data_IF_005523979444
#
_entry.id   IF_005523979444
#
_cell.length_a   1.000
_cell.length_b   1.000
_cell.length_c   1.000
_cell.angle_alpha   90.00
_cell.angle_beta   90.00
_cell.angle_gamma   90.00
#
_symmetry.space_group_name_H-M   'P 1'
#
loop_
_entity.id
_entity.type
_entity.pdbx_description
1 polymer ?
#
# COMPACT_ATOMS: atom_id res chain seq x y z
N UNK A 1 -13.50 28.83 0.40
CA UNK A 1 -14.16 27.37 -0.44
C UNK A 1 -14.98 26.75 1.08
N UNK A 2 -16.18 26.47 0.57
CA UNK A 2 -16.63 25.30 1.09
C UNK A 2 -16.02 23.68 1.41
N UNK A 3 -15.90 23.46 2.17
CA UNK A 3 -15.69 21.91 2.65
C UNK A 3 -16.38 20.91 2.34
N UNK A 4 -15.77 19.90 0.67
CA UNK A 4 -16.56 19.35 0.48
C UNK A 4 -16.63 17.78 1.40
N UNK A 5 -17.64 17.91 2.17
CA UNK A 5 -17.65 16.73 2.71
C UNK A 5 -18.62 15.42 2.56
N UNK A 6 -18.08 14.48 2.12
CA UNK A 6 -18.37 13.15 1.53
C UNK A 6 -19.95 12.74 1.47
N UNK A 7 -20.27 11.57 1.31
CA UNK A 7 -21.72 11.75 1.21
C UNK A 7 -22.17 11.01 2.46
N UNK A 8 -21.65 10.56 3.26
CA UNK A 8 -22.05 10.25 4.78
C UNK A 8 -22.31 11.54 5.51
N UNK A 9 -21.84 12.87 5.16
CA UNK A 9 -22.38 13.98 5.91
C UNK A 9 -23.71 14.84 5.22
N UNK A 10 -24.02 14.49 4.31
CA UNK A 10 -25.45 15.08 3.65
C UNK A 10 -26.48 14.42 4.34
N UNK A 11 -26.47 12.81 4.74
CA UNK A 11 -27.65 12.22 5.92
C UNK A 11 -27.03 12.82 7.24
N UNK A 12 -26.13 13.06 7.63
CA UNK A 12 -25.79 13.58 9.51
C UNK A 12 -26.87 15.28 9.08
N UNK A 13 -26.34 15.45 8.35
CA UNK A 13 -27.11 17.38 7.80
C UNK A 13 -28.62 17.24 8.14
N UNK A 14 -28.80 16.45 6.68
CA UNK A 14 -30.36 15.84 6.19
C UNK A 14 -30.96 16.20 7.96
N UNK A 15 -30.23 14.91 8.70
CA UNK A 15 -30.90 14.59 10.10
C UNK A 15 -31.38 15.82 11.02
N UNK A 16 -29.61 16.38 11.16
CA UNK A 16 -29.62 17.52 12.06
C UNK A 16 -30.97 18.62 11.48
N UNK A 17 -31.14 19.32 10.35
CA UNK A 17 -32.02 19.72 9.81
C UNK A 17 -33.27 19.77 10.48
N UNK A 18 -33.81 18.53 10.14
CA UNK A 18 -35.50 17.36 10.18
C UNK A 18 -34.97 18.18 12.36
N UNK A 19 -34.69 17.52 12.98
CA UNK A 19 -34.27 17.91 14.13
C UNK A 19 -34.39 19.74 14.63
N UNK A 20 -33.92 20.38 14.07
CA UNK A 20 -34.42 21.81 13.87
C UNK A 20 -35.39 22.57 13.71
N UNK A 21 -35.83 22.15 12.25
CA UNK A 21 -37.47 21.99 12.15
C UNK A 21 -38.18 21.71 12.93
N UNK A 22 -38.13 20.73 13.93
CA UNK A 22 -38.50 20.01 14.85
C UNK A 22 -38.87 21.04 16.37
N UNK A 23 -37.93 22.04 15.99
CA UNK A 23 -38.17 22.63 17.63
C UNK A 23 -37.47 22.87 18.56
N UNK A 24 -36.26 21.98 18.76
CA UNK A 24 -35.18 21.29 19.70
C UNK A 24 -34.27 22.41 19.48
N UNK A 25 -33.70 22.49 20.61
CA UNK A 25 -32.43 23.49 21.43
C UNK A 25 -31.63 23.18 21.00
N UNK A 26 -30.32 23.84 20.22
CA UNK A 26 -28.42 23.60 20.38
C UNK A 26 -28.67 23.07 21.48
N UNK A 27 -29.36 22.83 23.12
CA UNK A 27 -29.02 22.07 24.24
C UNK A 27 -28.86 20.89 24.37
N UNK A 28 -30.26 20.47 23.81
CA UNK A 28 -31.32 19.46 23.61
C UNK A 28 -30.46 18.29 23.08
N UNK A 29 -29.53 18.79 21.52
CA UNK A 29 -28.57 18.31 21.04
C UNK A 29 -27.74 17.84 21.55
N UNK A 30 -26.85 18.81 22.31
CA UNK A 30 -25.84 18.13 23.10
C UNK A 30 -25.83 17.25 24.32
N UNK A 31 -27.15 17.63 25.31
CA UNK A 31 -27.41 17.13 26.49
C UNK A 31 -28.87 16.96 26.33
N UNK A 32 -29.29 15.58 25.82
CA UNK A 32 -30.33 15.06 25.70
C UNK A 32 -30.95 14.38 26.91
N UNK A 33 -31.32 14.90 27.82
CA UNK A 33 -32.62 14.87 29.29
C UNK A 33 -32.91 13.86 28.53
N UNK A 34 -33.55 13.38 27.69
CA UNK A 34 -34.39 12.32 27.38
C UNK A 34 -33.64 11.02 27.42
N UNK A 35 -34.03 9.77 27.74
CA UNK A 35 -33.56 8.27 27.63
C UNK A 35 -32.96 7.54 26.19
N UNK A 36 -33.79 7.71 24.97
CA UNK A 36 -33.66 7.40 23.96
C UNK A 36 -32.09 7.40 23.46
N UNK A 37 -31.89 8.62 23.67
CA UNK A 37 -30.27 9.25 22.92
C UNK A 37 -29.09 8.36 24.00
N UNK A 38 -29.08 8.18 25.02
CA UNK A 38 -28.58 8.09 25.92
C UNK A 38 -28.31 6.33 25.44
N UNK A 39 -29.26 5.66 25.02
CA UNK A 39 -29.22 3.99 24.81
C UNK A 39 -28.60 3.94 23.36
N UNK A 40 -29.05 5.07 22.48
CA UNK A 40 -28.02 4.80 21.12
C UNK A 40 -26.70 5.12 20.94
N UNK A 41 -25.98 5.68 21.89
CA UNK A 41 -24.84 6.72 22.15
C UNK A 41 -24.16 4.89 22.68
N UNK A 42 -24.39 5.23 24.21
CA UNK A 42 -24.33 3.37 24.49
C UNK A 42 -23.98 2.89 23.87
N UNK A 43 -25.20 1.97 22.69
CA UNK A 43 -25.01 1.09 21.63
C UNK A 43 -24.08 1.42 20.89
N UNK A 44 -23.97 2.60 19.82
CA UNK A 44 -22.63 2.96 19.34
C UNK A 44 -21.14 3.40 19.63
N UNK A 45 -21.20 3.49 21.23
CA UNK A 45 -19.61 3.20 21.97
C UNK A 45 -19.20 2.19 21.79
N UNK A 46 -20.34 0.87 22.37
CA UNK A 46 -19.97 -0.32 22.41
C UNK A 46 -20.16 -0.98 21.26
N UNK A 47 -20.63 -0.61 19.99
CA UNK A 47 -20.35 -1.03 18.95
C UNK A 47 -19.07 -0.32 18.59
N UNK A 48 -18.19 0.38 18.75
CA UNK A 48 -16.79 1.11 18.47
C UNK A 48 -16.13 0.45 19.35
N UNK A 49 -16.59 0.03 20.92
CA UNK A 49 -15.81 -0.93 21.47
C UNK A 49 -15.41 -2.25 20.92
N UNK A 50 -15.89 -2.77 20.19
CA UNK A 50 -15.76 -4.04 19.69
C UNK A 50 -14.94 -3.86 18.17
N UNK A 51 -14.86 -2.87 17.77
CA UNK A 51 -13.84 -2.84 16.35
C UNK A 51 -12.70 -2.91 16.77
N UNK A 52 -11.96 -3.86 16.34
CA UNK A 52 -10.71 -4.43 16.26
C UNK A 52 -9.38 -3.21 16.02
N UNK A 53 -8.55 -3.31 17.30
CA UNK A 53 -7.80 -1.87 16.78
C UNK A 53 -7.16 -2.01 15.07
N UNK A 54 -6.95 -1.23 14.62
CA UNK A 54 -6.55 -0.98 13.44
C UNK A 54 -4.82 -1.41 13.27
N UNK A 55 -4.67 -2.40 12.35
CA UNK A 55 -3.39 -3.20 12.48
C UNK A 55 -2.99 -3.03 10.76
N UNK A 56 -1.47 -3.19 10.64
CA UNK A 56 -1.12 -3.52 9.34
C UNK A 56 -1.55 -4.80 8.80
N UNK A 57 -1.62 -5.56 7.70
CA UNK A 57 -1.43 -6.92 6.89
C UNK A 57 -0.23 -7.69 7.70
N UNK A 58 -0.36 -8.60 7.65
CA UNK A 58 0.67 -9.49 8.60
C UNK A 58 1.81 -9.35 7.01
N UNK A 59 2.89 -9.61 8.02
CA UNK A 59 4.35 -9.12 7.00
C UNK A 59 4.72 -8.14 6.50
N UNK A 60 3.74 -6.84 6.90
CA UNK A 60 3.99 -5.37 6.89
C UNK A 60 3.99 -4.50 7.98
N UNK A 61 4.87 -3.54 7.47
CA UNK A 61 4.52 -2.52 8.70
C UNK A 61 4.51 -1.09 8.23
N UNK A 62 3.92 0.25 9.17
CA UNK A 62 4.54 1.28 9.30
C UNK A 62 5.40 1.33 9.50
N UNK A 63 6.12 2.78 8.56
CA UNK A 63 7.47 3.83 9.46
C UNK A 63 7.01 4.79 9.51
N UNK A 64 7.53 5.02 11.13
CA UNK A 64 7.38 5.74 11.21
C UNK A 64 8.50 7.58 11.05
N UNK A 65 8.71 8.55 11.20
CA UNK A 65 9.30 9.37 10.89
C UNK A 65 10.76 9.48 10.77
N UNK A 66 10.78 9.15 11.55
CA UNK A 66 12.71 8.64 12.39
C UNK A 66 13.39 7.41 11.33
N UNK A 67 12.57 6.62 11.37
CA UNK A 67 12.83 5.71 10.45
C UNK A 67 12.58 5.36 8.93
N UNK A 68 11.90 6.14 8.87
CA UNK A 68 11.78 6.87 7.08
C UNK A 68 12.87 7.68 6.78
N UNK A 69 13.21 8.50 7.49
CA UNK A 69 14.57 9.52 7.59
C UNK A 69 16.14 8.46 7.78
N UNK A 70 15.72 7.19 8.33
CA UNK A 70 17.36 6.65 8.15
C UNK A 70 17.18 5.37 6.68
N UNK A 71 15.69 5.34 6.93
CA UNK A 71 15.78 4.25 5.32
C UNK A 71 16.39 5.60 4.45
N UNK A 72 15.72 6.47 4.14
CA UNK A 72 16.16 7.58 3.03
C UNK A 72 17.69 7.99 2.89
N UNK A 73 18.28 8.15 4.16
CA UNK A 73 19.89 8.17 4.44
C UNK A 73 20.26 7.13 3.59
N UNK A 74 19.66 5.67 3.83
CA UNK A 74 20.32 4.67 3.19
C UNK A 74 20.47 4.44 2.11
N UNK A 75 18.96 4.72 1.17
CA UNK A 75 18.69 4.56 -0.11
C UNK A 75 19.17 5.52 -0.84
N UNK A 76 20.06 7.08 -0.31
CA UNK A 76 21.08 7.88 -0.88
C UNK A 76 22.10 7.64 -1.27
N UNK A 77 22.69 6.96 -0.16
CA UNK A 77 24.25 6.76 -0.34
C UNK A 77 24.13 5.26 -1.23
N UNK A 78 23.11 4.48 -1.52
CA UNK A 78 23.20 3.07 -2.06
C UNK A 78 23.11 3.92 -3.45
N UNK A 79 22.11 4.96 -4.27
CA UNK A 79 21.83 5.43 -5.00
C UNK A 79 23.04 6.45 -5.63
N UNK A 80 23.83 6.95 -4.67
CA UNK A 80 25.23 7.72 -4.99
C UNK A 80 26.54 6.40 -5.96
N UNK A 81 26.24 5.46 -4.84
CA UNK A 81 27.16 4.31 -5.49
C UNK A 81 26.53 3.71 -6.38
N UNK A 82 25.74 3.58 -6.82
CA UNK A 82 24.93 2.98 -7.87
C UNK A 82 25.53 4.09 -9.51
N UNK A 83 25.03 5.65 -8.67
CA UNK A 83 25.91 6.28 -10.15
C UNK A 83 27.47 6.15 -10.72
N UNK A 84 28.01 6.23 -9.01
CA UNK A 84 29.64 5.86 -9.55
C UNK A 84 29.61 4.95 -10.49
N UNK A 85 28.77 4.03 -10.70
CA UNK A 85 29.44 2.58 -11.57
C UNK A 85 28.79 2.81 -12.52
N UNK A 86 28.23 4.16 -13.08
CA UNK A 86 27.62 4.46 -14.26
C UNK A 86 26.32 3.86 -14.77
N UNK A 87 25.73 3.42 -13.62
CA UNK A 87 24.10 3.20 -14.21
C UNK A 87 23.03 3.53 -13.89
N UNK A 88 22.42 4.09 -15.31
CA UNK A 88 20.96 4.72 -15.08
C UNK A 88 20.21 4.12 -14.45
N UNK A 89 19.38 4.81 -13.54
CA UNK A 89 17.66 4.29 -12.99
C UNK A 89 16.66 4.27 -14.46
N UNK A 90 15.92 3.37 -13.76
CA UNK A 90 14.97 2.24 -14.51
C UNK A 90 13.68 2.34 -13.43
N UNK A 91 12.29 2.53 -13.45
CA UNK A 91 11.38 2.17 -13.61
C UNK A 91 10.54 1.15 -13.64
N UNK A 92 9.94 0.39 -13.31
CA UNK A 92 8.61 -1.01 -14.00
C UNK A 92 7.71 -0.78 -12.89
N UNK A 93 6.53 -1.15 -13.71
CA UNK A 93 5.37 -1.24 -13.11
C UNK A 93 5.52 -2.57 -11.45
N UNK A 94 4.60 -1.84 -10.37
CA UNK A 94 4.75 -2.92 -9.57
C UNK A 94 3.31 -3.99 -9.97
N UNK A 95 2.61 -3.94 -10.50
CA UNK A 95 1.71 -4.89 -11.22
C UNK A 95 2.49 -5.69 -12.59
N UNK A 96 2.41 -6.31 -12.75
CA UNK A 96 3.10 -7.49 -13.88
C UNK A 96 1.83 -8.55 -14.60
N UNK A 97 1.82 -8.45 -15.57
CA UNK A 97 1.33 -10.49 -16.24
C UNK A 97 1.78 -11.30 -15.24
N UNK A 98 0.76 -11.69 -14.74
CA UNK A 98 1.13 -13.38 -14.35
C UNK A 98 2.27 -14.31 -14.82
N UNK A 99 1.78 -14.06 -16.48
CA UNK A 99 2.72 -15.52 -16.93
C UNK A 99 4.00 -14.98 -17.10
N UNK A 100 4.17 -14.00 -17.45
CA UNK A 100 5.11 -13.01 -17.51
C UNK A 100 6.32 -13.59 -16.27
N UNK A 101 5.62 -13.20 -14.96
CA UNK A 101 6.55 -13.78 -13.97
C UNK A 101 6.16 -15.67 -13.78
N UNK A 102 5.10 -16.13 -14.04
CA UNK A 102 5.44 -17.42 -13.54
C UNK A 102 6.11 -18.39 -14.48
N UNK A 103 6.64 -17.93 -15.58
CA UNK A 103 7.26 -18.93 -16.51
C UNK A 103 8.75 -18.62 -16.35
N UNK A 104 9.33 -17.80 -15.18
CA UNK A 104 10.74 -17.50 -14.63
C UNK A 104 10.88 -18.23 -12.77
N UNK A 105 9.88 -18.31 -12.13
CA UNK A 105 10.17 -18.64 -10.55
C UNK A 105 9.83 -20.08 -10.28
N UNK A 106 9.84 -21.03 -11.47
CA UNK A 106 9.54 -22.84 -10.92
C UNK A 106 8.76 -22.46 -9.44
N UNK A 107 9.46 -23.64 -8.54
CA UNK A 107 9.17 -23.41 -7.36
C UNK A 107 8.59 -22.21 -6.61
N UNK A 108 9.35 -21.51 -6.76
CA UNK A 108 9.23 -20.12 -6.03
C UNK A 108 7.65 -19.48 -6.82
N UNK A 109 7.16 -19.87 -7.44
CA UNK A 109 5.35 -19.66 -8.17
C UNK A 109 4.51 -19.36 -7.04
N UNK A 110 4.53 -20.09 -6.28
CA UNK A 110 3.73 -20.72 -4.83
C UNK A 110 3.66 -18.87 -3.88
N UNK A 111 4.99 -18.13 -4.43
CA UNK A 111 5.25 -17.18 -3.58
C UNK A 111 5.23 -15.72 -3.95
N UNK A 112 3.95 -15.89 -5.30
CA UNK A 112 3.82 -14.71 -6.06
C UNK A 112 2.25 -14.47 -5.22
N UNK A 113 2.16 -13.05 -5.15
CA UNK A 113 0.87 -12.21 -4.97
C UNK A 113 0.03 -12.67 -6.25
N UNK A 114 -0.87 -13.53 -6.52
CA UNK A 114 -1.76 -13.10 -7.11
C UNK A 114 -2.78 -12.20 -7.16
N UNK A 115 -3.27 -10.89 -8.33
CA UNK A 115 -4.70 -10.13 -7.84
C UNK A 115 -5.56 -10.96 -8.22
N UNK A 116 -6.65 -10.69 -7.63
CA UNK A 116 -8.02 -10.69 -8.26
C UNK A 116 -7.95 -9.09 -9.22
N UNK A 117 -8.07 -9.54 -9.93
CA UNK A 117 -8.80 -8.40 -10.79
C UNK A 117 -9.96 -8.59 -11.88
N UNK A 118 -10.79 -8.24 -12.08
CA UNK A 118 -11.87 -8.34 -12.97
C UNK A 118 -11.93 -8.15 -14.91
N UNK A 119 -10.97 -7.91 -15.22
CA UNK A 119 -10.17 -7.33 -15.93
C UNK A 119 -9.49 -8.96 -16.88
N UNK A 120 -9.31 -8.60 -18.31
CA UNK A 120 -9.26 -9.93 -19.12
C UNK A 120 -7.80 -10.61 -19.02
N UNK A 121 -6.54 -9.89 -18.39
CA UNK A 121 -5.66 -10.63 -17.83
C UNK A 121 -4.99 -10.80 -16.96
N UNK A 122 -4.52 -11.54 -16.12
CA UNK A 122 -4.78 -11.95 -15.11
C UNK A 122 -3.13 -11.34 -14.51
N UNK A 123 -3.25 -11.12 -13.47
CA UNK A 123 -2.43 -9.97 -12.93
C UNK A 123 -1.57 -10.30 -11.88
N UNK A 124 -0.66 -9.94 -11.50
CA UNK A 124 0.34 -10.46 -10.12
C UNK A 124 1.27 -9.19 -9.49
N UNK A 125 1.46 -9.40 -8.62
CA UNK A 125 2.43 -8.04 -7.97
C UNK A 125 4.15 -8.88 -8.19
N UNK A 126 4.73 -7.85 -8.37
CA UNK A 126 6.60 -8.50 -8.56
C UNK A 126 7.11 -8.54 -7.36
N UNK A 127 7.35 -9.97 -7.80
CA UNK A 127 8.22 -10.80 -6.98
C UNK A 127 9.70 -10.37 -6.31
N UNK A 128 10.20 -9.59 -7.42
CA UNK A 128 11.53 -9.22 -7.56
C UNK A 128 11.94 -7.95 -8.53
N UNK A 129 12.89 -7.50 -9.19
CA UNK A 129 13.08 -6.09 -9.84
C UNK A 129 14.18 -7.06 -11.07
N UNK A 130 14.44 -8.40 -11.07
CA UNK A 130 15.24 -9.46 -11.88
C UNK A 130 14.21 -9.07 -13.14
N UNK A 131 13.15 -9.64 -13.02
CA UNK A 131 12.45 -10.72 -14.28
C UNK A 131 11.94 -9.19 -15.00
N UNK A 132 10.83 -8.45 -14.27
CA UNK A 132 11.06 -6.57 -14.91
C UNK A 132 11.97 -6.00 -15.63
N UNK A 133 12.86 -6.47 -15.23
CA UNK A 133 14.27 -5.87 -16.11
C UNK A 133 14.21 -6.46 -17.22
N UNK A 134 14.45 -7.75 -17.45
CA UNK A 134 14.07 -8.88 -18.56
C UNK A 134 13.06 -8.17 -19.76
N UNK A 135 11.84 -8.54 -19.02
CA UNK A 135 10.80 -7.77 -19.55
C UNK A 135 10.64 -6.64 -20.01
N UNK A 136 11.56 -5.27 -19.75
CA UNK A 136 11.79 -4.08 -19.95
C UNK A 136 12.90 -4.28 -20.70
N UNK A 137 14.06 -5.30 -21.18
CA UNK A 137 14.72 -4.84 -22.41
C UNK A 137 14.48 -5.71 -23.11
N UNK A 138 13.60 -6.28 -23.38
CA UNK A 138 12.90 -7.49 -24.45
C UNK A 138 11.74 -6.56 -24.78
N UNK A 139 11.28 -5.60 -23.95
CA UNK A 139 10.05 -4.90 -24.99
C UNK A 139 10.76 -3.48 -25.26
N UNK A 140 11.76 -3.50 -24.85
CA UNK A 140 12.34 -1.56 -25.78
C UNK A 140 13.46 -2.60 -26.71
N UNK A 141 13.98 -3.56 -26.62
CA UNK A 141 14.82 -4.15 -27.81
C UNK A 141 15.77 -3.69 -27.41
N UNK A 142 16.37 -3.83 -25.98
CA UNK A 142 17.42 -2.86 -25.62
C UNK A 142 18.69 -4.22 -25.65
N UNK A 143 19.73 -4.52 -25.81
CA UNK A 143 20.72 -5.35 -25.85
C UNK A 143 21.54 -5.32 -24.77
N UNK A 144 22.17 -3.97 -24.54
CA UNK A 144 23.18 -3.61 -23.31
C UNK A 144 22.94 -2.00 -22.81
N UNK A 145 22.54 -2.79 -21.31
CA UNK A 145 22.17 -1.19 -20.31
C UNK A 145 22.80 -1.86 -18.61
N UNK A 146 23.72 -0.70 -18.15
CA UNK A 146 23.56 -0.65 -17.12
C UNK A 146 22.60 0.13 -16.22
N UNK A 147 21.94 -0.41 -15.07
CA UNK A 147 20.58 -0.15 -14.67
C UNK A 147 20.89 -0.24 -13.17
N UNK A 148 20.32 1.01 -12.63
CA UNK A 148 19.82 0.24 -10.83
C UNK A 148 18.37 0.95 -11.19
N UNK A 149 17.50 -0.33 -10.40
CA UNK A 149 16.27 -0.13 -9.94
C UNK A 149 16.13 -0.24 -8.05
N UNK A 150 15.25 0.73 -7.53
CA UNK A 150 14.93 0.52 -5.79
C UNK A 150 13.72 0.77 -5.80
N UNK A 151 13.05 -0.55 -5.31
CA UNK A 151 11.72 -0.35 -5.54
C UNK A 151 11.11 -1.73 -4.49
N UNK A 152 9.87 -1.11 -4.03
CA UNK A 152 9.29 -2.37 -2.78
C UNK A 152 9.73 -3.54 -4.18
N UNK A 153 9.24 -4.75 -3.29
CA UNK A 153 8.72 -6.01 -3.61
C UNK A 153 7.74 -6.61 -3.43
N UNK A 154 7.35 -7.51 -3.44
CA UNK A 154 5.87 -8.39 -2.59
C UNK A 154 6.16 -9.72 -3.02
N UNK A 155 6.36 -10.54 -1.68
CA UNK A 155 6.37 -12.20 -1.54
C UNK A 155 5.44 -12.93 -0.69
N UNK A 156 4.88 -13.37 -0.98
CA UNK A 156 3.99 -14.24 0.07
C UNK A 156 4.79 -15.41 0.83
N UNK A 157 5.84 -15.42 1.16
CA UNK A 157 5.93 -16.18 2.16
C UNK A 157 6.06 -15.85 3.66
N UNK A 158 6.24 -17.08 4.69
CA UNK A 158 5.95 -17.03 5.80
C UNK A 158 7.03 -15.76 6.65
N UNK A 159 5.93 -15.08 7.41
CA UNK A 159 6.82 -13.49 7.52
C UNK A 159 7.48 -13.78 9.01
N UNK A 160 9.00 -13.77 9.09
CA UNK A 160 9.83 -13.44 10.30
C UNK A 160 9.86 -12.52 10.64
N UNK A 161 9.35 -11.26 11.11
CA UNK A 161 9.40 -9.56 11.31
C UNK A 161 10.89 -9.56 11.93
N UNK A 162 10.74 -10.31 13.04
CA UNK A 162 11.78 -10.17 14.00
C UNK A 162 13.51 -10.37 13.41
N UNK A 163 13.39 -11.44 12.62
CA UNK A 163 14.92 -12.04 11.33
C UNK A 163 14.39 -10.81 10.49
N UNK A 164 13.99 -9.51 10.09
CA UNK A 164 14.01 -9.01 8.83
C UNK A 164 13.04 -9.68 8.12
N UNK A 165 12.24 -11.15 8.05
CA UNK A 165 11.82 -11.19 6.39
C UNK A 165 10.72 -10.97 6.65
N UNK A 166 10.15 -9.73 5.56
CA UNK A 166 8.81 -8.92 5.42
C UNK A 166 8.19 -9.54 4.32
N UNK A 167 6.72 -9.33 4.34
CA UNK A 167 6.09 -9.52 2.74
C UNK A 167 6.56 -8.25 1.64
N UNK A 168 6.37 -7.14 2.18
CA UNK A 168 6.86 -6.31 1.51
C UNK A 168 7.63 -5.24 2.19
N UNK A 169 9.00 -5.29 1.16
CA UNK A 169 10.44 -5.24 0.98
C UNK A 169 10.94 -4.05 0.11
N UNK A 170 12.02 -3.39 0.04
CA UNK A 170 12.84 -2.49 -0.75
C UNK A 170 13.60 -3.32 -0.83
N UNK A 171 13.59 -3.69 -2.15
CA UNK A 171 15.04 -3.95 -3.32
C UNK A 171 16.05 -3.09 -3.76
N UNK A 172 17.29 -3.16 -3.55
CA UNK A 172 17.86 -1.93 -4.33
C UNK A 172 19.03 -3.08 -5.59
N UNK A 173 18.50 -3.34 -6.49
CA UNK A 173 18.97 -4.00 -7.91
C UNK A 173 20.04 -3.10 -8.27
N UNK A 174 21.46 -3.50 -8.70
CA UNK A 174 22.17 -3.11 -9.60
C UNK A 174 22.53 -4.03 -10.96
N UNK A 175 22.56 -4.42 -12.14
CA UNK A 175 22.05 -5.26 -12.99
C UNK A 175 23.18 -4.31 -14.70
N UNK A 176 23.57 -5.24 -15.24
CA UNK A 176 24.66 -5.20 -16.39
C UNK A 176 24.17 -5.96 -17.19
N UNK A 177 23.51 -5.89 -18.38
CA UNK A 177 23.09 -6.68 -19.81
C UNK A 177 23.98 -6.08 -20.95
N UNK A 178 24.20 -7.29 -21.93
CA UNK A 178 25.33 -7.21 -22.90
C UNK A 178 26.50 -7.16 -22.54
N UNK A 179 27.30 -7.17 -23.42
CA UNK A 179 28.91 -7.08 -23.20
C UNK A 179 29.44 -5.76 -23.62
#
# INVERSE_FOLDING_TARGET
RPLHLGRGNDHLFSYLSKLFEEGNSVSDLFFPSAKPYSKWIETTLQQTAILPKPKCARGTRDYLPAQTCVREKALRLITSIFKKHGAQAIDTPEVELRDTLMSKYGEDQKLIYALIDYGEDPLSLRYDLTVPFARFLAQHGITNRKRYHIAKVYRRDKPQMTKGRFREFYQCELDISGV
#
